data_IF_628023525938
#
_entry.id   IF_628023525938
#
_cell.length_a   1.000
_cell.length_b   1.000
_cell.length_c   1.000
_cell.angle_alpha   90.00
_cell.angle_beta   90.00
_cell.angle_gamma   90.00
#
_symmetry.space_group_name_H-M   'P 1'
#
loop_
_entity.id
_entity.type
_entity.pdbx_description
1 polymer ?
#
# COMPACT_ATOMS: atom_id res chain seq x y z
N UNK A 1 6.80 21.95 -11.68
CA UNK A 1 6.17 20.96 -11.01
C UNK A 1 7.14 19.73 -11.26
N UNK A 2 7.45 19.18 -9.79
CA UNK A 2 8.35 17.89 -9.83
C UNK A 2 7.38 17.05 -10.42
N UNK A 3 7.97 16.39 -11.61
CA UNK A 3 7.29 15.11 -11.43
C UNK A 3 7.71 14.07 -10.25
N UNK A 4 6.56 13.71 -9.63
CA UNK A 4 6.99 12.49 -8.91
C UNK A 4 7.22 11.28 -9.08
N UNK A 5 8.74 11.07 -8.50
CA UNK A 5 9.18 9.56 -9.74
C UNK A 5 8.60 8.64 -8.41
N UNK A 6 7.44 8.62 -7.93
CA UNK A 6 6.64 7.88 -7.54
C UNK A 6 6.51 6.16 -8.11
N UNK A 7 6.41 5.10 -7.17
CA UNK A 7 6.87 3.66 -8.04
C UNK A 7 5.39 3.19 -7.64
N UNK A 8 4.91 2.46 -8.64
CA UNK A 8 3.61 2.06 -8.56
C UNK A 8 3.86 0.74 -9.22
N UNK A 9 3.32 -0.26 -8.13
CA UNK A 9 3.04 -1.51 -8.50
C UNK A 9 1.50 -2.11 -8.78
N UNK A 10 0.98 -2.75 -9.79
CA UNK A 10 -0.36 -2.95 -9.70
C UNK A 10 -0.40 -4.54 -9.81
N UNK A 11 -1.37 -5.12 -9.03
CA UNK A 11 -1.57 -6.62 -8.97
C UNK A 11 -2.49 -7.01 -8.20
N UNK A 12 -2.96 -8.06 -7.73
CA UNK A 12 -4.17 -8.88 -7.33
C UNK A 12 -4.45 -8.22 -6.21
N UNK A 13 -5.91 -8.44 -5.38
CA UNK A 13 -5.63 -7.99 -4.46
C UNK A 13 -4.85 -8.73 -3.23
N UNK A 14 -5.19 -10.14 -3.51
CA UNK A 14 -4.14 -11.21 -2.61
C UNK A 14 -2.67 -10.51 -2.59
N UNK A 15 -2.01 -10.31 -3.40
CA UNK A 15 -0.38 -9.49 -3.42
C UNK A 15 -0.47 -8.32 -3.17
N UNK A 16 -1.03 -7.50 -2.82
CA UNK A 16 -1.40 -5.99 -2.45
C UNK A 16 -1.56 -6.10 -0.89
N UNK A 17 -2.15 -7.24 -0.74
CA UNK A 17 -2.44 -7.95 0.67
C UNK A 17 -1.16 -8.31 1.75
N UNK A 18 -0.59 -9.06 0.42
CA UNK A 18 0.76 -9.85 1.35
C UNK A 18 1.63 -8.91 1.71
N UNK A 19 1.76 -7.35 0.85
CA UNK A 19 2.48 -6.60 1.48
C UNK A 19 2.13 -5.76 2.59
N UNK A 20 0.56 -5.18 2.70
CA UNK A 20 -0.21 -4.64 3.74
C UNK A 20 0.38 -5.84 4.87
N UNK A 21 0.12 -6.82 4.84
CA UNK A 21 0.49 -8.29 5.76
C UNK A 21 1.64 -7.53 6.62
N UNK A 22 2.83 -7.53 5.69
CA UNK A 22 4.32 -7.43 5.74
C UNK A 22 4.23 -5.69 7.09
N UNK A 23 3.78 -4.95 6.31
CA UNK A 23 3.50 -3.47 7.25
C UNK A 23 3.13 -3.85 8.46
N UNK A 24 1.55 -4.22 8.08
CA UNK A 24 1.23 -4.55 9.75
C UNK A 24 1.72 -5.59 10.76
N UNK A 25 2.70 -6.31 10.20
CA UNK A 25 3.09 -7.47 11.25
C UNK A 25 4.09 -7.01 11.91
N UNK A 26 4.70 -5.35 11.72
CA UNK A 26 5.44 -4.13 12.38
C UNK A 26 4.45 -3.49 13.34
N UNK A 27 5.69 -2.49 13.93
CA UNK A 27 4.93 -1.76 15.07
C UNK A 27 5.26 -0.24 14.50
N UNK A 28 5.67 -0.02 13.40
CA UNK A 28 6.50 1.05 12.41
C UNK A 28 5.39 1.49 11.59
N UNK A 29 4.14 1.66 11.89
CA UNK A 29 3.51 2.41 11.08
C UNK A 29 1.89 3.16 11.69
N UNK A 30 1.79 3.96 11.19
CA UNK A 30 0.51 4.61 11.62
C UNK A 30 -0.43 4.22 10.44
N UNK A 31 -1.64 4.17 10.49
CA UNK A 31 -2.97 3.63 9.06
C UNK A 31 -3.68 4.84 9.11
N UNK A 32 -4.74 4.84 7.78
CA UNK A 32 -6.07 5.66 7.65
C UNK A 32 -6.68 4.94 6.61
N UNK A 33 -7.52 5.79 6.83
CA UNK A 33 -8.66 4.83 5.49
C UNK A 33 -8.97 5.89 4.91
N UNK A 34 -9.22 5.98 3.59
CA UNK A 34 -9.93 6.74 2.70
C UNK A 34 -10.95 6.35 2.02
N UNK A 35 -12.14 6.13 2.04
CA UNK A 35 -13.14 5.69 1.12
C UNK A 35 -13.61 6.86 0.42
N UNK A 36 -13.35 6.82 -0.64
CA UNK A 36 -14.27 7.94 -1.60
C UNK A 36 -15.75 6.82 -2.11
N UNK A 37 -16.73 7.47 -1.44
CA UNK A 37 -18.47 7.43 -1.98
C UNK A 37 -17.78 7.97 -3.47
N UNK A 38 -18.14 7.03 -4.52
CA UNK A 38 -18.48 7.26 -6.12
C UNK A 38 -19.60 7.73 -6.14
N UNK A 39 -20.05 8.92 -6.56
CA UNK A 39 -20.94 9.87 -6.89
C UNK A 39 -22.37 9.35 -6.84
N UNK A 40 -22.40 7.81 -7.64
CA UNK A 40 -23.67 7.26 -8.14
C UNK A 40 -24.38 6.46 -7.01
N UNK A 41 -25.69 6.75 -6.87
CA UNK A 41 -26.26 6.12 -5.97
C UNK A 41 -27.23 4.89 -6.90
N UNK A 42 -26.75 4.11 -7.73
CA UNK A 42 -27.58 3.24 -8.47
C UNK A 42 -27.55 2.02 -7.47
N UNK A 43 -28.57 1.07 -7.52
CA UNK A 43 -28.70 -0.28 -6.34
C UNK A 43 -27.89 -0.25 -5.46
N UNK A 44 -28.69 -0.04 -4.24
CA UNK A 44 -29.31 -0.39 -3.39
C UNK A 44 -30.41 -1.71 -3.25
N UNK A 45 -29.24 -2.99 -3.48
CA UNK A 45 -30.56 -4.07 -3.67
C UNK A 45 -29.61 -4.10 -1.92
N UNK A 46 -30.73 -4.52 -1.72
CA UNK A 46 -31.15 -5.17 0.15
C UNK A 46 -30.03 -6.01 0.23
N UNK A 47 -29.12 -6.67 0.76
CA UNK A 47 -28.77 -7.83 1.37
C UNK A 47 -27.18 -8.87 0.94
N UNK A 48 -26.34 -8.14 0.86
CA UNK A 48 -25.11 -8.94 0.69
C UNK A 48 -23.99 -8.14 0.70
N UNK A 49 -23.21 -8.62 2.00
CA UNK A 49 -21.70 -7.84 2.39
C UNK A 49 -20.49 -8.17 1.53
N UNK A 50 -20.34 -6.86 0.82
CA UNK A 50 -19.26 -6.67 -0.82
C UNK A 50 -19.88 -6.93 -1.65
N UNK A 51 -19.52 -6.66 -3.12
CA UNK A 51 -18.16 -5.55 -2.73
C UNK A 51 -18.46 -3.93 -4.01
N UNK A 52 -19.30 -3.41 -3.98
CA UNK A 52 -19.24 -1.85 -4.50
C UNK A 52 -18.65 -0.58 -4.42
N UNK A 53 -17.41 -0.98 -3.71
CA UNK A 53 -16.78 0.05 -3.03
C UNK A 53 -14.90 -0.23 -3.73
N UNK A 54 -14.29 1.12 -4.13
CA UNK A 54 -13.09 0.76 -3.95
C UNK A 54 -12.76 1.64 -2.76
N UNK A 55 -11.45 0.98 -2.27
CA UNK A 55 -10.76 1.72 -1.06
C UNK A 55 -9.78 2.16 -1.00
N UNK A 56 -9.45 3.07 -0.63
CA UNK A 56 -7.95 3.69 -0.68
C UNK A 56 -7.47 3.49 0.87
N UNK A 57 -6.37 3.00 1.21
CA UNK A 57 -5.78 3.27 2.08
C UNK A 57 -4.80 3.61 2.34
N UNK A 58 -3.93 4.39 3.61
CA UNK A 58 -3.01 5.08 3.51
C UNK A 58 -2.12 4.22 4.52
N UNK A 59 -0.92 4.10 4.70
CA UNK A 59 -0.09 4.13 5.89
C UNK A 59 1.35 5.13 5.31
N UNK A 60 1.52 5.77 6.93
CA UNK A 60 2.92 6.21 7.15
C UNK A 60 3.26 5.13 8.05
N UNK A 61 4.40 4.91 7.10
CA UNK A 61 5.70 3.75 8.09
C UNK A 61 6.84 4.58 8.30
N UNK A 62 7.28 4.40 9.51
CA UNK A 62 8.53 4.86 10.16
C UNK A 62 9.20 3.42 10.43
N UNK A 63 10.71 3.49 9.56
CA UNK A 63 11.24 2.94 9.08
C UNK A 63 12.40 2.55 10.30
N UNK A 64 12.53 3.79 11.01
CA UNK A 64 13.48 3.93 12.19
C UNK A 64 12.86 3.68 13.80
N UNK A 65 11.52 4.10 13.81
CA UNK A 65 10.72 3.95 14.71
C UNK A 65 9.59 2.88 14.98
N UNK A 66 9.41 2.27 16.49
CA UNK A 66 8.67 1.69 16.49
C UNK A 66 7.59 2.20 17.30
N UNK A 67 6.27 2.54 16.48
CA UNK A 67 5.26 3.49 16.93
C UNK A 67 4.16 2.35 17.98
N UNK A 68 4.67 3.00 19.47
CA UNK A 68 4.11 1.75 20.36
C UNK A 68 4.06 2.95 22.13
N UNK A 69 3.04 3.02 22.79
CA UNK A 69 2.82 3.49 23.39
C UNK A 69 3.83 3.12 24.73
N UNK A 70 4.79 2.34 24.67
CA UNK A 70 5.85 2.55 25.51
C UNK A 70 7.55 3.29 24.96
N UNK A 71 7.06 3.95 23.74
CA UNK A 71 8.42 4.56 23.16
C UNK A 71 9.14 5.65 24.18
N UNK A 72 10.57 6.01 24.04
CA UNK A 72 11.08 7.15 24.70
C UNK A 72 10.50 8.25 24.64
N UNK A 73 10.55 8.88 25.47
CA UNK A 73 10.10 10.04 25.92
C UNK A 73 10.18 11.12 24.51
N UNK A 74 11.33 11.35 24.55
CA UNK A 74 12.61 12.01 23.44
C UNK A 74 11.87 11.32 21.64
N UNK A 75 11.84 9.84 21.51
CA UNK A 75 11.01 9.55 20.32
C UNK A 75 9.50 9.59 20.32
N UNK A 76 9.14 9.90 21.40
CA UNK A 76 7.47 10.06 20.96
C UNK A 76 7.00 11.67 20.75
N UNK A 77 7.77 12.38 21.37
CA UNK A 77 8.10 14.48 20.95
C UNK A 77 8.26 13.97 19.52
N UNK A 78 8.97 13.40 18.95
CA UNK A 78 9.74 13.58 17.85
C UNK A 78 9.03 13.25 17.23
N UNK A 79 8.19 12.34 16.98
CA UNK A 79 7.17 11.60 16.32
C UNK A 79 6.00 13.02 16.13
N UNK A 80 5.35 13.07 17.58
CA UNK A 80 4.41 14.09 18.12
C UNK A 80 4.62 15.31 16.95
N UNK A 81 5.56 15.63 17.02
CA UNK A 81 6.16 17.23 16.16
C UNK A 81 5.95 16.82 14.39
N UNK A 82 6.16 15.73 14.31
CA UNK A 82 6.25 15.04 12.81
C UNK A 82 7.89 15.64 12.51
N UNK A 83 8.62 15.23 13.40
CA UNK A 83 10.26 15.44 12.79
C UNK A 83 10.65 14.10 13.01
N UNK A 84 10.27 12.96 12.97
CA UNK A 84 10.64 11.58 12.42
C UNK A 84 10.44 11.04 10.85
N UNK A 85 10.92 10.75 10.23
CA UNK A 85 11.36 10.25 8.88
C UNK A 85 10.17 9.20 8.47
N UNK A 86 9.50 9.54 7.30
CA UNK A 86 8.00 8.67 7.26
C UNK A 86 8.59 8.28 5.67
N UNK A 87 7.68 7.18 5.54
CA UNK A 87 7.64 6.70 4.18
C UNK A 87 6.04 6.21 3.70
N UNK A 88 5.22 7.31 3.03
CA UNK A 88 4.45 6.81 2.59
C UNK A 88 3.74 5.49 1.95
N UNK A 89 2.88 5.33 1.87
CA UNK A 89 2.44 3.86 1.42
C UNK A 89 0.79 4.22 1.12
N UNK A 90 0.61 4.04 -0.25
CA UNK A 90 -1.10 4.19 -0.72
C UNK A 90 -1.21 2.71 -1.15
N UNK A 91 -2.44 2.09 -0.71
CA UNK A 91 -2.70 1.05 -0.99
C UNK A 91 -4.16 1.19 -1.65
N UNK A 92 -4.34 0.67 -3.07
CA UNK A 92 -5.91 0.85 -3.33
C UNK A 92 -6.92 -0.61 -3.76
N UNK A 93 -7.63 -0.84 -3.45
CA UNK A 93 -8.43 -1.84 -3.64
C UNK A 93 -9.35 -1.75 -4.46
N UNK A 94 -9.68 -2.33 -6.00
CA UNK A 94 -10.87 -2.22 -6.37
C UNK A 94 -11.31 -4.10 -6.54
N UNK A 95 -12.21 -4.30 -5.73
CA UNK A 95 -12.46 -5.53 -5.97
C UNK A 95 -13.93 -6.12 -6.46
N UNK A 96 -14.24 -4.57 -7.69
CA UNK A 96 -15.00 -5.61 -8.70
C UNK A 96 -14.09 -5.97 -9.82
N UNK A 97 -12.87 -5.37 -9.85
CA UNK A 97 -11.82 -6.58 -10.88
C UNK A 97 -11.07 -7.16 -10.59
N UNK A 98 -11.02 -7.23 -9.35
CA UNK A 98 -9.75 -7.79 -8.36
C UNK A 98 -8.73 -7.45 -8.97
N UNK A 99 -8.48 -6.42 -8.33
CA UNK A 99 -7.52 -5.51 -9.12
C UNK A 99 -6.63 -4.77 -7.36
N UNK A 100 -5.60 -4.61 -7.75
CA UNK A 100 -5.30 -3.48 -6.35
C UNK A 100 -3.50 -3.23 -6.78
N UNK A 101 -3.53 -1.86 -6.19
CA UNK A 101 -2.01 -0.99 -6.43
C UNK A 101 -1.47 -0.86 -5.44
N UNK A 102 -0.28 -0.62 -5.13
CA UNK A 102 0.95 -0.32 -4.20
C UNK A 102 1.00 0.80 -4.75
N UNK A 103 0.93 2.23 -4.50
CA UNK A 103 1.86 3.50 -4.63
C UNK A 103 3.05 3.83 -3.64
N UNK A 104 4.52 4.09 -3.46
CA UNK A 104 4.82 4.53 -3.18
C UNK A 104 5.63 5.79 -3.53
N UNK A 105 4.87 7.45 -3.00
CA UNK A 105 5.51 8.54 -3.91
C UNK A 105 6.99 9.07 -3.83
N UNK A 106 7.64 8.31 -2.80
CA UNK A 106 9.07 8.59 -2.50
C UNK A 106 9.77 7.63 -3.27
N UNK A 107 9.35 6.47 -3.99
CA UNK A 107 9.37 6.00 -5.45
C UNK A 107 10.82 4.86 -5.03
N UNK A 108 11.67 4.81 -5.64
CA UNK A 108 13.06 4.15 -5.46
C UNK A 108 13.24 4.19 -4.09
N UNK A 109 13.26 5.25 -3.38
CA UNK A 109 14.39 5.62 -2.42
C UNK A 109 13.36 4.92 -1.33
N UNK A 110 12.12 5.19 -1.03
CA UNK A 110 11.15 4.55 -0.30
C UNK A 110 11.09 2.78 -0.16
N UNK A 111 10.89 2.34 -1.40
CA UNK A 111 11.02 1.10 -1.53
C UNK A 111 12.30 0.17 -0.86
N UNK A 112 13.68 1.13 -1.15
CA UNK A 112 14.60 0.72 -0.52
C UNK A 112 14.84 0.28 0.97
N UNK A 113 13.79 1.69 1.80
CA UNK A 113 14.22 1.95 3.15
C UNK A 113 13.10 0.77 3.46
N UNK A 114 11.99 0.51 3.26
CA UNK A 114 11.22 -0.38 3.61
C UNK A 114 11.21 -1.89 3.46
N UNK A 115 12.30 -2.21 2.45
CA UNK A 115 13.04 -3.57 2.05
C UNK A 115 14.28 -3.61 3.49
N UNK A 116 14.53 -2.65 4.09
CA UNK A 116 15.68 -2.86 5.15
C UNK A 116 15.03 -2.79 6.31
N UNK A 117 13.97 -2.15 6.36
CA UNK A 117 13.22 -2.24 7.47
C UNK A 117 12.08 -3.15 8.34
N UNK A 118 11.43 -3.26 7.42
CA UNK A 118 10.30 -4.27 7.42
C UNK A 118 10.60 -5.80 6.86
N UNK A 119 10.77 -6.71 7.95
CA UNK A 119 10.81 -8.10 6.93
C UNK A 119 9.84 -8.66 6.35
N UNK A 120 9.81 -9.29 4.94
CA UNK A 120 9.17 -9.68 3.84
C UNK A 120 8.95 -8.67 2.80
N UNK A 121 8.69 -7.48 3.43
CA UNK A 121 8.48 -6.48 2.25
C UNK A 121 9.34 -6.36 1.08
N UNK A 122 10.02 -6.51 0.65
CA UNK A 122 11.07 -6.75 -0.46
C UNK A 122 10.29 -7.68 -1.45
N UNK A 123 9.92 -9.14 -0.91
CA UNK A 123 9.67 -10.41 -1.46
C UNK A 123 8.30 -10.43 -1.77
N UNK A 124 7.56 -9.90 -0.88
CA UNK A 124 6.11 -9.10 -1.18
C UNK A 124 6.21 -8.17 -2.24
N UNK A 125 6.81 -6.96 -2.51
CA UNK A 125 6.87 -5.96 -3.59
C UNK A 125 7.18 -6.90 -5.23
N UNK A 126 8.00 -7.73 -4.65
CA UNK A 126 8.71 -8.42 -5.85
C UNK A 126 8.06 -9.46 -7.02
N UNK A 127 7.12 -10.16 -5.55
CA UNK A 127 5.85 -10.84 -6.67
C UNK A 127 5.05 -10.11 -6.97
N UNK A 128 4.81 -8.65 -7.08
CA UNK A 128 4.15 -7.71 -7.53
C UNK A 128 4.33 -7.68 -8.57
N UNK A 129 5.63 -7.23 -8.88
CA UNK A 129 6.27 -6.71 -10.59
C UNK A 129 6.19 -8.17 -11.20
N UNK A 130 6.56 -9.11 -10.75
CA UNK A 130 6.60 -10.66 -10.85
C UNK A 130 5.29 -11.00 -11.81
N UNK A 131 3.74 -10.19 -11.52
CA UNK A 131 2.20 -10.19 -11.87
C UNK A 131 2.38 -9.75 -12.96
N UNK A 132 3.10 -8.20 -12.97
CA UNK A 132 3.09 -7.68 -14.23
C UNK A 132 3.90 -8.05 -15.52
N UNK A 133 4.92 -8.81 -14.81
CA UNK A 133 5.36 -9.52 -16.00
C UNK A 133 4.46 -11.01 -16.59
N UNK A 134 4.46 -11.32 -16.04
CA UNK A 134 3.28 -12.46 -16.66
C UNK A 134 2.09 -11.92 -17.57
N UNK A 135 1.50 -10.75 -16.84
CA UNK A 135 0.37 -10.60 -17.79
C UNK A 135 0.93 -9.66 -19.03
N UNK A 136 2.02 -9.02 -18.87
CA UNK A 136 2.40 -8.67 -20.36
C UNK A 136 3.04 -9.63 -21.04
N UNK A 137 3.83 -10.96 -20.80
CA UNK A 137 3.57 -11.97 -21.49
C UNK A 137 2.26 -12.89 -21.92
N UNK A 138 0.85 -13.00 -21.31
CA UNK A 138 -0.09 -13.35 -21.57
C UNK A 138 -0.52 -12.92 -22.81
N UNK A 139 -0.17 -11.09 -22.52
CA UNK A 139 -1.15 -10.43 -23.64
C UNK A 139 -0.07 -10.74 -24.67
N UNK A 140 1.16 -11.01 -25.30
CA UNK A 140 1.59 -11.25 -26.27
C UNK A 140 1.95 -12.39 -26.73
N UNK A 141 1.15 -13.58 -25.92
CA UNK A 141 0.90 -15.15 -26.51
C UNK A 141 -0.58 -14.84 -26.48
N UNK A 142 -1.65 -13.99 -26.68
CA UNK A 142 -2.76 -14.25 -27.93
C UNK A 142 -3.25 -13.60 -29.06
N UNK A 143 -1.98 -13.37 -29.24
CA UNK A 143 -2.57 -12.81 -30.68
C UNK A 143 -1.58 -13.92 -32.02
N UNK A 144 -2.00 -14.70 -32.46
CA UNK A 144 -2.13 -15.69 -33.66
C UNK A 144 -3.07 -16.68 -33.76
#
# INVERSE_FOLDING_TARGET
MRKSNGREYRGTIVAVRAVEDSIRATKKYTEGIWTRRQKHPALRLQGEDFPSRAFRKYYEVYPQLDVSWEMLIDDFMDWLWADTPIVRVLLRYDYRSNHATLEIPSGGEGVKQLTKSIPGFGEAVDALDLVKGRNGAAQKAGVT
#
